data_IF_972913062941
#
_entry.id   IF_972913062941
#
_cell.length_a   1.000
_cell.length_b   1.000
_cell.length_c   1.000
_cell.angle_alpha   90.00
_cell.angle_beta   90.00
_cell.angle_gamma   90.00
#
_symmetry.space_group_name_H-M   'P 1'
#
loop_
_entity.id
_entity.type
_entity.pdbx_description
1 polymer ?
#
# COMPACT_ATOMS: atom_id res chain seq x y z
N UNK A 1 5.33 7.32 -3.09
CA UNK A 1 4.33 6.45 -3.14
C UNK A 1 3.64 6.54 -4.25
N UNK A 2 3.33 7.93 -5.07
CA UNK A 2 2.53 8.11 -6.38
C UNK A 2 3.36 7.47 -7.47
N UNK A 3 4.81 6.99 -7.75
CA UNK A 3 5.51 7.25 -8.84
C UNK A 3 4.81 6.01 -9.66
N UNK A 4 4.18 4.64 -8.62
CA UNK A 4 4.00 3.68 -9.64
C UNK A 4 2.78 4.10 -10.77
N UNK A 5 1.82 4.92 -9.96
CA UNK A 5 0.47 5.61 -10.37
C UNK A 5 1.07 6.44 -11.57
N UNK A 6 1.85 7.30 -11.37
CA UNK A 6 2.11 8.49 -12.31
C UNK A 6 2.68 7.05 -13.44
N UNK A 7 3.48 5.98 -13.09
CA UNK A 7 4.46 5.11 -14.20
C UNK A 7 3.17 4.23 -15.31
N UNK A 8 1.92 4.22 -14.28
CA UNK A 8 1.23 3.53 -14.73
C UNK A 8 0.19 4.27 -15.90
N UNK A 9 0.18 5.69 -15.83
CA UNK A 9 -0.84 6.39 -16.34
C UNK A 9 -0.06 7.00 -17.54
N UNK A 10 0.86 7.03 -17.36
CA UNK A 10 2.52 7.49 -18.35
C UNK A 10 1.83 6.06 -19.60
N UNK A 11 2.53 5.02 -18.99
CA UNK A 11 2.17 3.20 -19.69
C UNK A 11 1.24 3.76 -20.60
N UNK A 12 -0.24 3.73 -19.81
CA UNK A 12 -1.28 4.00 -20.59
C UNK A 12 -1.54 4.49 -21.80
N UNK A 13 -1.02 5.81 -21.67
CA UNK A 13 -0.94 6.98 -22.67
C UNK A 13 -0.08 6.60 -23.67
N UNK A 14 1.21 5.93 -23.45
CA UNK A 14 1.78 5.76 -24.20
C UNK A 14 1.73 4.33 -25.08
N UNK A 15 0.92 3.59 -24.52
CA UNK A 15 -0.16 2.19 -25.04
C UNK A 15 -1.31 3.02 -26.33
N UNK A 16 -1.61 3.98 -25.80
CA UNK A 16 -2.51 4.56 -26.85
C UNK A 16 -2.43 5.29 -27.99
N UNK A 17 -0.94 5.61 -27.99
CA UNK A 17 -0.01 6.37 -29.16
C UNK A 17 -0.48 8.15 -29.10
N UNK A 18 -0.64 8.36 -27.58
CA UNK A 18 -0.97 9.80 -27.09
C UNK A 18 0.25 10.57 -26.53
N UNK A 19 1.05 10.49 -27.65
CA UNK A 19 2.41 11.49 -27.19
C UNK A 19 1.89 12.98 -26.10
N UNK A 20 1.89 13.68 -26.41
CA UNK A 20 1.21 14.69 -26.10
C UNK A 20 0.75 14.67 -24.72
N UNK A 21 -0.23 14.15 -24.25
CA UNK A 21 -1.03 13.60 -23.39
C UNK A 21 0.24 13.04 -22.25
N UNK A 22 1.18 11.95 -22.99
CA UNK A 22 1.84 11.55 -21.98
C UNK A 22 3.35 12.39 -21.19
N UNK A 23 3.51 13.37 -22.18
CA UNK A 23 4.51 14.60 -21.53
C UNK A 23 3.52 15.44 -21.22
N UNK A 24 1.90 15.90 -20.76
CA UNK A 24 1.07 16.25 -19.91
C UNK A 24 1.11 15.85 -18.87
N UNK A 25 0.86 14.27 -18.34
CA UNK A 25 0.97 13.35 -17.48
C UNK A 25 1.92 13.68 -16.43
N UNK A 26 3.46 13.50 -17.63
CA UNK A 26 4.27 13.23 -17.04
C UNK A 26 4.68 14.55 -16.01
N UNK A 27 4.71 15.64 -16.81
CA UNK A 27 4.55 17.34 -16.37
C UNK A 27 3.93 17.17 -14.82
N UNK A 28 2.72 16.93 -14.55
CA UNK A 28 1.37 17.45 -13.93
C UNK A 28 2.08 16.70 -12.98
N UNK A 29 2.23 15.24 -13.20
CA UNK A 29 2.84 14.62 -11.80
C UNK A 29 3.97 14.68 -11.50
N UNK A 30 5.06 14.46 -11.93
CA UNK A 30 6.52 15.10 -11.56
C UNK A 30 6.56 16.32 -10.98
N UNK A 31 5.92 17.52 -11.57
CA UNK A 31 6.07 19.24 -10.70
C UNK A 31 5.97 19.17 -9.80
N UNK A 32 4.81 18.70 -8.83
CA UNK A 32 4.92 18.77 -7.55
C UNK A 32 5.67 18.35 -6.91
N UNK A 33 6.33 16.89 -7.37
CA UNK A 33 7.32 16.06 -6.90
C UNK A 33 8.57 16.87 -6.75
N UNK A 34 9.04 17.78 -8.09
CA UNK A 34 10.35 18.48 -8.05
C UNK A 34 10.60 20.06 -7.17
N UNK A 35 9.26 20.46 -7.17
CA UNK A 35 8.79 21.36 -6.32
C UNK A 35 9.07 21.14 -4.81
N UNK A 36 8.56 20.39 -4.74
CA UNK A 36 8.38 19.90 -3.10
C UNK A 36 9.38 18.98 -2.83
N UNK A 37 10.64 19.11 -3.96
CA UNK A 37 11.91 18.42 -3.82
C UNK A 37 13.01 19.28 -3.54
N UNK A 38 12.52 20.38 -3.64
CA UNK A 38 13.69 22.11 -4.15
C UNK A 38 14.23 22.07 -2.34
N UNK A 39 13.96 21.80 -1.43
CA UNK A 39 14.10 22.44 -0.41
C UNK A 39 15.10 21.34 0.15
N UNK A 40 14.88 20.41 -0.06
CA UNK A 40 16.20 19.07 0.29
C UNK A 40 17.10 18.84 -0.71
N UNK A 41 17.26 19.73 -1.55
CA UNK A 41 17.96 19.44 -2.75
C UNK A 41 19.26 21.08 -2.16
N UNK A 42 20.58 20.45 -2.49
CA UNK A 42 21.66 21.18 -2.74
C UNK A 42 22.44 21.60 -4.11
N UNK A 43 23.46 21.97 -4.43
CA UNK A 43 23.50 21.61 -5.60
C UNK A 43 24.98 20.74 -5.54
N UNK A 44 25.17 20.10 -4.64
CA UNK A 44 25.91 19.04 -4.57
C UNK A 44 24.95 17.81 -4.25
N UNK A 45 24.15 17.64 -3.59
CA UNK A 45 23.05 16.61 -3.03
C UNK A 45 22.04 16.81 -2.97
N UNK A 46 20.88 15.82 -3.54
CA UNK A 46 19.50 15.91 -3.21
C UNK A 46 18.95 15.09 -2.34
N UNK A 47 19.49 14.36 -0.80
CA UNK A 47 18.84 13.68 -0.25
C UNK A 47 17.20 13.47 -0.09
N UNK A 48 16.57 13.18 -0.92
CA UNK A 48 15.15 13.21 -0.54
C UNK A 48 14.75 11.77 0.36
N UNK A 49 15.42 11.45 0.47
CA UNK A 49 15.20 10.03 1.17
C UNK A 49 16.65 10.11 1.93
N UNK A 50 16.65 9.88 3.84
CA UNK A 50 17.47 9.47 4.16
C UNK A 50 18.04 8.15 4.60
N UNK A 51 18.67 7.58 3.30
CA UNK A 51 18.69 6.24 3.23
C UNK A 51 19.93 5.92 4.00
N UNK A 52 20.28 6.60 4.83
CA UNK A 52 21.30 6.37 6.21
C UNK A 52 20.67 6.30 7.14
N UNK A 53 19.79 7.33 7.48
CA UNK A 53 18.61 6.63 8.93
C UNK A 53 18.09 5.47 9.56
N UNK A 54 17.92 5.18 10.68
CA UNK A 54 18.11 4.08 11.31
C UNK A 54 15.94 3.88 10.90
N UNK A 55 14.97 5.35 10.64
CA UNK A 55 14.08 4.98 10.72
C UNK A 55 13.31 4.30 9.27
N UNK A 56 14.38 4.82 7.72
CA UNK A 56 13.98 3.80 6.85
C UNK A 56 15.00 2.86 6.55
N UNK A 57 15.63 1.89 7.56
CA UNK A 57 16.75 1.34 7.42
C UNK A 57 15.69 0.14 8.35
N UNK A 58 15.37 0.34 9.31
CA UNK A 58 14.35 -0.29 10.51
C UNK A 58 13.26 0.23 11.38
N UNK A 59 13.08 0.93 10.62
CA UNK A 59 11.56 1.79 11.49
C UNK A 59 10.34 0.47 11.66
N UNK A 60 9.90 0.63 12.84
CA UNK A 60 8.39 -0.14 12.52
C UNK A 60 7.58 0.67 13.05
N UNK A 61 6.66 0.29 12.83
CA UNK A 61 5.20 0.83 13.38
C UNK A 61 3.83 0.10 13.48
N UNK A 62 2.96 -0.07 12.42
CA UNK A 62 1.46 -0.58 12.23
C UNK A 62 1.88 -2.03 11.19
N UNK A 63 3.17 -2.81 11.08
CA UNK A 63 2.94 -3.34 9.83
C UNK A 63 2.21 -4.78 9.76
N UNK A 64 1.70 -5.28 8.22
CA UNK A 64 1.25 -6.87 8.56
C UNK A 64 1.85 -7.50 7.94
N UNK A 65 2.69 -7.84 7.02
CA UNK A 65 3.47 -8.70 6.53
C UNK A 65 4.84 -8.70 6.80
N UNK A 66 5.57 -7.45 6.79
CA UNK A 66 7.31 -7.43 7.79
C UNK A 66 6.75 -8.12 9.36
N UNK A 67 5.59 -7.80 9.86
CA UNK A 67 5.53 -8.83 11.08
C UNK A 67 5.82 -9.87 11.19
N UNK A 68 4.62 -10.70 10.36
CA UNK A 68 4.55 -11.66 10.14
C UNK A 68 6.05 -12.55 9.50
N UNK A 69 6.80 -11.69 8.97
CA UNK A 69 7.86 -12.17 8.65
C UNK A 69 9.12 -12.35 9.57
N UNK A 70 8.50 -11.15 10.56
CA UNK A 70 9.67 -11.33 11.34
C UNK A 70 9.43 -12.62 12.31
N UNK A 71 7.76 -12.68 12.72
CA UNK A 71 7.56 -14.30 13.78
C UNK A 71 8.65 -15.32 12.95
N UNK A 72 9.20 -15.38 11.59
CA UNK A 72 9.57 -16.50 11.36
C UNK A 72 11.28 -16.33 10.87
N UNK A 73 11.13 -14.92 10.74
CA UNK A 73 13.21 -14.40 10.21
C UNK A 73 12.77 -13.85 11.02
N UNK A 74 13.88 -13.13 12.19
CA UNK A 74 14.02 -12.25 12.91
C UNK A 74 14.97 -11.27 12.76
N UNK A 75 15.70 -11.71 11.92
CA UNK A 75 16.94 -10.55 11.58
C UNK A 75 16.24 -10.06 10.00
N UNK A 76 14.80 -10.07 9.87
CA UNK A 76 14.17 -9.27 9.10
C UNK A 76 14.14 -7.98 9.17
N UNK A 77 14.22 -7.55 10.82
CA UNK A 77 13.67 -6.75 11.74
C UNK A 77 14.89 -5.57 11.11
N UNK A 78 16.34 -6.00 10.57
CA UNK A 78 17.35 -5.23 10.33
C UNK A 78 17.35 -4.75 9.00
N UNK A 79 16.29 -4.99 8.04
CA UNK A 79 16.49 -4.40 6.87
C UNK A 79 15.22 -4.24 6.35
N UNK A 80 14.78 -3.21 5.87
CA UNK A 80 13.26 -2.63 5.37
C UNK A 80 13.58 -3.06 3.74
N UNK A 81 14.56 -3.22 3.33
CA UNK A 81 14.57 -2.65 1.80
C UNK A 81 14.11 -4.03 1.28
N UNK A 82 14.19 -5.67 1.67
CA UNK A 82 13.59 -6.50 1.26
C UNK A 82 12.68 -7.00 1.41
N UNK A 83 11.32 -6.03 1.55
CA UNK A 83 10.41 -5.75 1.00
C UNK A 83 9.48 -4.79 -0.56
N UNK A 84 11.08 -4.10 -0.54
CA UNK A 84 10.98 -3.62 -1.76
C UNK A 84 11.34 -4.54 -3.02
N UNK A 85 11.49 -5.31 -2.94
CA UNK A 85 11.23 -6.67 -4.38
C UNK A 85 10.35 -7.28 -4.28
N UNK A 86 9.61 -7.60 -3.38
CA UNK A 86 7.95 -8.03 -3.27
C UNK A 86 7.24 -6.87 -3.62
N UNK A 87 7.01 -5.41 -3.91
CA UNK A 87 6.27 -4.73 -4.04
C UNK A 87 6.63 -4.79 -5.79
N UNK A 88 7.75 -4.43 -6.30
CA UNK A 88 8.31 -4.11 -7.65
C UNK A 88 7.72 -5.59 -8.19
N UNK A 89 7.89 -6.74 -7.90
CA UNK A 89 7.08 -7.76 -8.36
C UNK A 89 5.06 -7.35 -8.29
N UNK A 90 5.00 -7.26 -7.65
CA UNK A 90 3.54 -6.59 -7.33
C UNK A 90 3.52 -5.49 -8.42
N UNK A 91 3.73 -4.57 -8.27
CA UNK A 91 3.72 -3.44 -9.50
C UNK A 91 3.72 -4.54 -11.30
N UNK A 92 4.90 -5.24 -11.03
CA UNK A 92 4.93 -5.34 -12.43
C UNK A 92 3.94 -5.82 -12.97
N UNK A 93 3.26 -7.18 -11.94
CA UNK A 93 1.79 -8.20 -12.28
C UNK A 93 0.84 -7.15 -12.28
N UNK A 94 0.75 -6.27 -11.46
CA UNK A 94 -0.42 -5.22 -11.73
C UNK A 94 -0.05 -4.60 -13.36
N UNK A 95 0.76 -4.10 -13.48
CA UNK A 95 1.19 -3.35 -15.24
C UNK A 95 0.30 -4.10 -15.81
N UNK A 96 1.02 -5.64 -15.80
CA UNK A 96 0.44 -6.54 -16.78
C UNK A 96 -1.37 -6.77 -16.70
N UNK A 97 -1.45 -7.20 -15.42
CA UNK A 97 -3.02 -7.73 -15.32
C UNK A 97 -4.32 -6.85 -15.24
N UNK A 98 -4.03 -5.64 -14.73
CA UNK A 98 -4.67 -4.51 -14.78
C UNK A 98 -5.02 -3.89 -15.76
N UNK A 99 -6.05 -3.37 -16.17
CA UNK A 99 -6.17 -2.26 -17.22
C UNK A 99 -7.26 -0.74 -17.07
N UNK A 100 -7.76 -1.01 -16.17
CA UNK A 100 -7.78 0.48 -15.33
C UNK A 100 -7.22 1.35 -14.50
N UNK A 101 -7.52 2.52 -13.98
CA UNK A 101 -6.72 3.58 -13.22
C UNK A 101 -7.44 2.85 -11.67
N UNK A 102 -8.19 2.51 -11.74
CA UNK A 102 -9.20 2.38 -10.11
C UNK A 102 -8.66 0.91 -9.94
N UNK A 103 -8.31 -0.02 -10.04
CA UNK A 103 -7.89 -1.97 -10.46
C UNK A 103 -6.29 -1.81 -10.28
N UNK A 104 -5.70 -0.40 -10.50
CA UNK A 104 -3.69 -0.31 -10.70
C UNK A 104 -4.07 0.03 -9.35
N UNK A 105 -4.53 1.29 -8.70
CA UNK A 105 -4.59 2.17 -8.25
C UNK A 105 -4.79 1.58 -6.69
N UNK A 106 -5.53 0.63 -6.33
CA UNK A 106 -6.49 0.06 -5.27
C UNK A 106 -5.25 -1.11 -5.04
N UNK A 107 -5.00 -2.02 -5.87
CA UNK A 107 -3.75 -2.84 -5.97
C UNK A 107 -2.63 -2.76 -5.50
N UNK A 108 -1.92 -1.10 -5.69
CA UNK A 108 -0.68 -0.99 -5.84
C UNK A 108 -1.20 -0.37 -4.14
N UNK A 109 -1.97 0.18 -3.92
CA UNK A 109 -1.84 0.77 -2.51
C UNK A 109 -2.12 0.16 -1.62
N UNK A 110 -2.92 -0.75 -1.64
CA UNK A 110 -3.51 -2.21 -0.81
C UNK A 110 -2.04 -2.92 -0.46
N UNK A 111 -1.04 -3.21 -1.60
CA UNK A 111 -0.12 -3.89 -1.44
C UNK A 111 0.94 -3.30 -0.73
N UNK A 112 1.18 -2.25 -1.05
CA UNK A 112 2.12 -1.29 -0.28
C UNK A 112 1.70 -0.62 0.95
N UNK A 113 0.22 -0.61 1.30
CA UNK A 113 0.12 -0.59 3.01
C UNK A 113 0.46 -2.03 3.80
N UNK A 114 0.22 -3.26 2.82
CA UNK A 114 0.66 -4.96 3.78
C UNK A 114 2.21 -4.95 3.36
N UNK A 115 3.02 -4.49 2.49
CA UNK A 115 4.12 -4.50 2.72
C UNK A 115 4.76 -3.94 3.11
N UNK A 116 4.36 -2.44 3.62
CA UNK A 116 4.88 -1.48 4.06
C UNK A 116 5.84 -1.83 5.45
N UNK A 117 7.22 -1.81 5.76
CA UNK A 117 7.42 -1.90 7.51
C UNK A 117 6.81 -0.75 8.35
N UNK A 118 6.68 0.15 7.74
CA UNK A 118 6.61 1.56 8.19
C UNK A 118 5.06 1.96 7.19
N UNK A 119 3.73 1.31 8.46
CA UNK A 119 2.26 2.21 8.25
C UNK A 119 2.28 3.33 8.71
N UNK A 120 1.57 4.34 8.31
CA UNK A 120 1.10 5.31 8.97
C UNK A 120 -0.57 5.31 8.99
N UNK A 121 -1.03 6.45 9.61
CA UNK A 121 -2.65 6.25 9.64
C UNK A 121 -3.28 6.56 7.90
N UNK A 122 -2.37 7.72 7.65
CA UNK A 122 -2.89 8.67 6.02
C UNK A 122 -2.28 7.23 5.15
N UNK A 123 -1.93 5.97 5.22
CA UNK A 123 -2.13 5.29 4.10
C UNK A 123 -3.60 4.73 4.42
N UNK A 124 -4.22 4.46 5.07
CA UNK A 124 -5.62 3.84 4.95
C UNK A 124 -6.73 4.71 4.34
N UNK A 125 -6.47 6.12 4.59
CA UNK A 125 -7.03 6.93 3.86
C UNK A 125 -6.59 7.24 2.28
N UNK A 126 -5.55 7.05 2.17
CA UNK A 126 -5.23 7.05 0.71
C UNK A 126 -6.23 6.22 -0.45
N UNK A 127 -6.67 4.97 0.35
CA UNK A 127 -7.09 3.72 -0.61
C UNK A 127 -8.57 3.83 -0.01
N UNK A 128 -9.28 4.66 1.11
CA UNK A 128 -10.89 4.65 1.10
C UNK A 128 -11.27 5.40 -0.59
N UNK A 129 -10.86 6.58 -1.22
CA UNK A 129 -11.78 6.48 -2.24
C UNK A 129 -11.76 5.27 -3.38
N UNK A 130 -11.05 4.57 -3.77
CA UNK A 130 -10.29 3.23 -4.60
C UNK A 130 -11.73 2.54 -4.16
N UNK A 131 -11.70 1.75 -2.50
CA UNK A 131 -12.44 1.22 -1.92
C UNK A 131 -13.74 1.35 -1.96
N UNK A 132 -13.93 2.61 -2.38
CA UNK A 132 -15.63 2.98 -2.61
C UNK A 132 -15.83 2.82 -4.04
N UNK A 133 -14.98 3.33 -4.38
CA UNK A 133 -15.39 3.14 -6.55
C UNK A 133 -15.13 1.37 -6.45
N UNK A 134 -14.35 0.41 -6.64
CA UNK A 134 -14.68 -0.77 -6.86
C UNK A 134 -15.77 -1.76 -5.97
N UNK A 135 -15.73 -0.91 -4.49
CA UNK A 135 -16.84 -1.93 -3.67
C UNK A 135 -15.75 -2.84 -3.03
N UNK A 136 -14.53 -2.81 -2.80
CA UNK A 136 -14.04 -3.73 -2.00
C UNK A 136 -14.49 -3.25 -0.51
N UNK A 137 -14.71 -4.47 0.34
CA UNK A 137 -15.35 -5.20 1.23
C UNK A 137 -14.36 -5.31 2.22
N UNK A 138 -12.95 -5.28 2.00
CA UNK A 138 -11.50 -5.39 2.54
C UNK A 138 -11.64 -4.29 2.96
N UNK A 139 -10.99 -3.12 2.16
CA UNK A 139 -10.87 -2.09 2.48
C UNK A 139 -12.06 -1.12 3.19
N UNK A 140 -13.04 -1.17 3.00
CA UNK A 140 -14.86 -0.93 3.90
C UNK A 140 -14.36 -1.52 5.42
N UNK A 141 -14.09 -2.55 5.93
CA UNK A 141 -13.67 -2.75 6.90
C UNK A 141 -12.47 -2.74 7.26
N UNK A 142 -11.38 -2.43 6.77
CA UNK A 142 -10.01 -1.57 7.68
C UNK A 142 -10.80 -0.70 7.89
N UNK A 143 -11.29 0.56 7.39
CA UNK A 143 -11.95 1.57 8.01
C UNK A 143 -12.84 1.97 9.03
N UNK A 144 -13.17 0.56 9.66
CA UNK A 144 -13.69 0.12 10.81
C UNK A 144 -12.92 0.29 11.67
N UNK A 145 -11.74 -0.11 11.80
CA UNK A 145 -10.71 -0.60 12.60
C UNK A 145 -9.23 0.34 12.54
N UNK A 146 -9.00 1.41 11.90
CA UNK A 146 -8.63 2.04 11.14
C UNK A 146 -7.87 3.48 12.34
N UNK A 147 -9.09 3.75 13.53
CA UNK A 147 -8.85 4.06 14.63
C UNK A 147 -7.53 3.11 15.58
N UNK A 148 -7.40 2.07 15.37
CA UNK A 148 -6.65 1.28 16.11
C UNK A 148 -5.06 2.01 16.04
N UNK A 149 -4.84 2.56 14.83
CA UNK A 149 -3.41 3.35 14.46
C UNK A 149 -3.38 4.45 15.98
N UNK A 150 -4.22 4.93 15.93
CA UNK A 150 -4.23 5.85 17.06
C UNK A 150 -3.61 5.61 18.46
N UNK A 151 -3.90 4.90 18.93
CA UNK A 151 -2.75 3.87 20.04
C UNK A 151 -1.38 4.36 20.11
N UNK A 152 -0.95 4.59 18.91
CA UNK A 152 0.73 5.05 19.35
C UNK A 152 0.96 6.69 19.25
N UNK A 153 0.45 7.65 18.82
CA UNK A 153 0.09 9.02 19.48
C UNK A 153 -0.24 9.10 20.78
N UNK A 154 -1.43 8.27 20.97
CA UNK A 154 -1.53 7.89 22.20
C UNK A 154 -0.78 7.53 23.21
N UNK A 155 -0.17 6.58 22.99
CA UNK A 155 0.83 5.98 24.31
C UNK A 155 2.46 6.86 23.48
N UNK A 156 2.95 7.55 22.62
CA UNK A 156 3.66 8.39 22.73
C UNK A 156 3.19 9.94 23.69
N UNK A 157 2.12 10.28 23.84
CA UNK A 157 1.81 11.66 24.77
C UNK A 157 1.79 11.76 25.99
N UNK A 158 1.73 9.95 26.38
CA UNK A 158 1.36 9.32 27.87
C UNK A 158 3.37 9.07 28.00
N UNK A 159 4.23 9.35 27.25
CA UNK A 159 5.36 9.18 27.47
C UNK A 159 5.50 7.74 27.40
N UNK A 160 5.71 6.84 26.64
CA UNK A 160 5.95 5.37 26.48
C UNK A 160 6.65 5.66 25.41
N UNK A 161 8.29 5.10 25.49
CA UNK A 161 8.85 5.14 24.35
C UNK A 161 8.67 3.82 23.21
N UNK A 162 7.83 4.08 22.38
CA UNK A 162 7.13 2.91 21.59
C UNK A 162 6.53 3.08 20.59
N UNK A 163 7.03 3.39 19.06
CA UNK A 163 5.83 3.30 18.53
C UNK A 163 5.98 1.87 17.18
N UNK A 164 5.21 1.11 18.14
CA UNK A 164 4.76 0.10 17.55
C UNK A 164 3.40 -0.58 18.22
N UNK A 165 2.41 -1.58 17.33
CA UNK A 165 1.40 -1.75 18.20
C UNK A 165 1.50 -3.29 18.99
N UNK A 166 0.72 -3.35 19.52
CA UNK A 166 0.75 -4.92 20.30
C UNK A 166 0.43 -6.03 19.33
N UNK A 167 0.63 -7.15 19.56
CA UNK A 167 -0.27 -8.17 18.92
C UNK A 167 -1.57 -8.00 19.02
N UNK A 168 -2.48 -7.77 19.83
CA UNK A 168 -3.92 -7.74 19.70
C UNK A 168 -4.50 -6.51 18.92
N UNK A 169 -3.35 -5.31 19.12
CA UNK A 169 -4.02 -3.94 18.23
C UNK A 169 -3.25 -3.81 17.12
N UNK A 170 -2.50 -4.79 16.47
CA UNK A 170 -2.08 -4.99 15.26
C UNK A 170 -2.92 -5.98 14.61
N UNK A 171 -3.91 -7.26 15.10
CA UNK A 171 -4.87 -8.30 14.91
C UNK A 171 -5.88 -7.19 14.42
N UNK A 172 -6.41 -6.01 15.34
CA UNK A 172 -7.68 -5.51 15.79
C UNK A 172 -7.51 -4.29 14.15
N UNK A 173 -6.04 -4.56 14.00
CA UNK A 173 -6.29 -3.21 13.20
C UNK A 173 -6.16 -4.15 11.48
N UNK A 174 -5.78 -5.22 11.58
CA UNK A 174 -5.47 -6.08 10.07
C UNK A 174 -6.90 -7.03 10.06
N UNK A 175 -7.20 -7.70 10.73
CA UNK A 175 -8.00 -8.68 10.45
C UNK A 175 -9.32 -8.69 9.95
N UNK A 176 -10.07 -7.23 10.27
CA UNK A 176 -11.10 -6.72 9.13
C UNK A 176 -10.59 -6.58 7.73
N UNK A 177 -9.25 -6.44 7.42
CA UNK A 177 -9.13 -6.15 6.00
C UNK A 177 -9.25 -7.46 5.53
N UNK A 178 -8.16 -8.43 6.43
CA UNK A 178 -8.15 -10.20 5.89
C UNK A 178 -9.64 -10.44 5.93
N UNK A 179 -10.55 -10.50 6.07
CA UNK A 179 -11.86 -11.01 6.53
C UNK A 179 -12.36 -10.15 5.19
N UNK A 180 -12.21 -9.41 4.99
CA UNK A 180 -13.15 -8.78 3.91
C UNK A 180 -12.76 -8.96 2.08
N UNK A 181 -11.32 -9.28 2.16
CA UNK A 181 -10.65 -9.72 1.34
C UNK A 181 -10.98 -11.39 1.03
N UNK A 182 -11.34 -12.18 1.70
CA UNK A 182 -11.43 -13.36 1.53
C UNK A 182 -12.97 -13.55 1.68
N UNK A 183 -13.92 -13.01 2.32
CA UNK A 183 -15.84 -12.87 1.13
C UNK A 183 -15.20 -13.36 0.37
N UNK A 184 -15.38 -12.58 -1.16
CA UNK A 184 -15.66 -12.67 -2.11
C UNK A 184 -15.02 -13.49 -3.01
N UNK A 185 -13.38 -14.04 -2.39
CA UNK A 185 -13.29 -15.54 -3.19
C UNK A 185 -13.73 -16.50 -2.20
N UNK A 186 -14.35 -16.93 -1.25
CA UNK A 186 -15.02 -18.01 -0.76
C UNK A 186 -16.62 -17.75 -1.59
N UNK A 187 -17.06 -17.13 -1.78
CA UNK A 187 -18.63 -16.53 -2.83
C UNK A 187 -18.24 -16.98 -3.95
N UNK A 188 -17.36 -16.38 -4.70
CA UNK A 188 -16.79 -17.47 -5.75
C UNK A 188 -16.69 -18.80 -6.08
N UNK A 189 -16.12 -19.53 -4.94
CA UNK A 189 -16.20 -20.80 -5.02
C UNK A 189 -17.31 -21.53 -4.39
N UNK A 190 -18.05 -21.17 -3.97
CA UNK A 190 -19.24 -21.37 -3.71
C UNK A 190 -20.19 -21.68 -4.79
N UNK A 191 -20.04 -20.44 -5.74
CA UNK A 191 -21.35 -20.01 -6.61
C UNK A 191 -20.43 -21.30 -8.10
N UNK A 192 -19.07 -21.82 -7.88
CA UNK A 192 -18.99 -22.56 -8.87
C UNK A 192 -19.00 -24.10 -8.49
N UNK A 193 -18.91 -24.33 -7.51
CA UNK A 193 -19.41 -25.67 -6.98
C UNK A 193 -20.80 -25.89 -7.08
N UNK A 194 -22.31 -25.30 -7.56
CA UNK A 194 -23.28 -25.17 -7.64
C UNK A 194 -23.40 -25.56 -8.93
N UNK A 195 -23.11 -26.51 -9.41
CA UNK A 195 -23.64 -26.79 -10.95
C UNK A 195 -25.55 -27.48 -10.64
N UNK A 196 -26.09 -26.33 -11.47
CA UNK A 196 -27.59 -26.73 -11.49
C UNK A 196 -27.74 -27.88 -12.03
N UNK A 197 -28.40 -29.22 -11.21
CA UNK A 197 -29.16 -29.69 -12.03
C UNK A 197 -30.14 -29.52 -13.04
N UNK A 198 -29.49 -29.64 -14.30
CA UNK A 198 -30.66 -29.68 -15.36
C UNK A 198 -31.35 -30.78 -15.30
N UNK A 199 -32.74 -30.45 -14.61
CA UNK A 199 -33.87 -30.89 -15.15
C UNK A 199 -34.14 -31.84 -16.33
N UNK A 200 -33.97 -32.44 -16.86
CA UNK A 200 -34.36 -33.19 -18.43
C UNK A 200 -35.30 -33.86 -17.69
#
# INVERSE_FOLDING_TARGET
MSLPILGFLTWQSLRRGKGWLTVGVLLAGALPLALSALPFCSPQACPLIPTGSAFVNYGRSAELIPHLVALVWADSQRINAIFGLPLVLLVIGLLRWTKGFVGFSEGYLLGLLMLSPIVHGWYVTWLVPFGVASHNLGIRFLSLSAFIYFALPYRLALGQPGWTLTPLERWGLWLPLLIGLLIPFAQRVLRSGSVSPRLM
#
